data_IF_522296791622
#
_entry.id   IF_522296791622
#
_cell.length_a   1.000
_cell.length_b   1.000
_cell.length_c   1.000
_cell.angle_alpha   90.00
_cell.angle_beta   90.00
_cell.angle_gamma   90.00
#
_symmetry.space_group_name_H-M   'P 1'
#
loop_
_entity.id
_entity.type
_entity.pdbx_description
1 polymer ?
#
# COMPACT_ATOMS: atom_id res chain seq x y z
N UNK A 1 20.44 -5.62 -44.40
CA UNK A 1 20.06 -6.31 -44.86
C UNK A 1 18.41 -6.05 -44.77
N UNK A 2 17.51 -6.43 -45.93
CA UNK A 2 16.29 -5.82 -46.20
C UNK A 2 15.19 -6.96 -44.80
N UNK A 3 14.71 -6.67 -43.73
CA UNK A 3 13.49 -6.89 -42.79
C UNK A 3 12.54 -7.17 -43.86
N UNK A 4 12.19 -8.62 -44.18
CA UNK A 4 11.25 -8.88 -44.80
C UNK A 4 10.08 -8.42 -43.94
N UNK A 5 8.69 -7.75 -44.95
CA UNK A 5 7.92 -7.54 -43.47
C UNK A 5 6.47 -9.17 -42.81
N UNK A 6 7.72 -9.39 -42.05
CA UNK A 6 6.64 -10.48 -41.14
C UNK A 6 5.46 -10.60 -40.82
N UNK A 7 4.58 -11.18 -41.54
CA UNK A 7 2.80 -10.44 -41.34
C UNK A 7 2.69 -12.59 -40.11
N UNK A 8 2.72 -12.01 -38.91
CA UNK A 8 1.61 -13.44 -38.69
C UNK A 8 0.32 -13.17 -38.99
N UNK A 9 0.21 -14.46 -39.04
CA UNK A 9 -0.93 -16.00 -39.53
C UNK A 9 -1.25 -15.86 -38.42
N UNK A 10 -3.13 -16.16 -38.35
CA UNK A 10 -3.81 -16.86 -37.89
C UNK A 10 -3.27 -18.08 -37.16
N UNK A 11 -2.26 -18.76 -37.83
CA UNK A 11 -1.49 -20.32 -37.08
C UNK A 11 -0.94 -19.93 -36.37
N UNK A 12 0.12 -18.58 -36.55
CA UNK A 12 0.93 -18.16 -35.42
C UNK A 12 0.28 -17.83 -34.14
N UNK A 13 -0.44 -17.60 -34.60
CA UNK A 13 -1.73 -16.90 -32.63
C UNK A 13 -2.38 -18.46 -32.47
N UNK A 14 -2.50 -19.20 -33.42
CA UNK A 14 -3.49 -20.29 -32.78
C UNK A 14 -2.25 -21.12 -31.65
N UNK A 15 -0.88 -21.24 -32.74
CA UNK A 15 0.02 -22.19 -31.95
C UNK A 15 0.48 -21.41 -30.34
N UNK A 16 1.44 -20.18 -30.62
CA UNK A 16 1.58 -19.12 -29.38
C UNK A 16 0.37 -19.48 -28.26
N UNK A 17 -1.18 -19.44 -28.83
CA UNK A 17 -2.27 -19.68 -27.92
C UNK A 17 -2.02 -20.99 -26.89
N UNK A 18 -1.65 -21.95 -27.60
CA UNK A 18 -1.48 -23.47 -27.44
C UNK A 18 -0.25 -23.58 -26.14
N UNK A 19 0.68 -22.71 -26.86
CA UNK A 19 2.15 -23.13 -25.99
C UNK A 19 1.32 -22.03 -24.35
N UNK A 20 0.96 -21.05 -24.53
CA UNK A 20 -0.12 -19.99 -23.64
C UNK A 20 -0.79 -21.32 -22.49
N UNK A 21 -1.33 -21.75 -23.21
CA UNK A 21 -2.52 -22.59 -22.28
C UNK A 21 -1.59 -24.06 -21.68
N UNK A 22 -0.85 -24.46 -22.27
CA UNK A 22 0.22 -25.38 -21.31
C UNK A 22 1.21 -24.89 -20.56
N UNK A 23 1.61 -23.66 -20.63
CA UNK A 23 1.82 -22.83 -19.90
C UNK A 23 1.29 -22.81 -18.45
N UNK A 24 0.59 -22.34 -18.81
CA UNK A 24 -0.60 -22.05 -17.48
C UNK A 24 -1.35 -23.35 -17.00
N UNK A 25 -1.58 -24.61 -17.52
CA UNK A 25 -1.71 -25.71 -17.01
C UNK A 25 -0.24 -26.24 -16.10
N UNK A 26 1.00 -25.78 -16.89
CA UNK A 26 2.05 -26.23 -15.97
C UNK A 26 2.64 -27.66 -16.71
N UNK A 27 2.19 -28.16 -17.92
CA UNK A 27 2.32 -28.87 -19.16
C UNK A 27 3.45 -28.63 -19.74
N UNK A 28 3.66 -27.79 -19.55
CA UNK A 28 4.89 -27.32 -20.88
C UNK A 28 5.92 -27.73 -20.55
N UNK A 29 6.81 -28.53 -21.75
CA UNK A 29 8.13 -29.28 -21.63
C UNK A 29 9.21 -27.92 -21.88
N UNK A 30 10.47 -28.33 -21.82
CA UNK A 30 11.32 -27.12 -22.41
C UNK A 30 11.87 -26.46 -23.42
N UNK A 31 11.24 -27.50 -24.38
CA UNK A 31 11.40 -26.48 -26.04
C UNK A 31 9.90 -25.95 -26.00
N UNK A 32 8.52 -26.50 -25.11
CA UNK A 32 7.64 -25.53 -25.41
C UNK A 32 7.49 -24.34 -25.22
N UNK A 33 8.31 -24.42 -23.50
CA UNK A 33 9.11 -22.94 -23.30
C UNK A 33 9.93 -22.16 -24.06
N UNK A 34 10.71 -22.62 -24.69
CA UNK A 34 12.10 -21.75 -25.34
C UNK A 34 11.24 -21.77 -26.77
N UNK A 35 10.01 -22.34 -27.21
CA UNK A 35 9.23 -21.91 -28.37
C UNK A 35 8.47 -20.63 -28.15
N UNK A 36 7.34 -20.88 -27.06
CA UNK A 36 6.91 -19.50 -26.31
C UNK A 36 7.43 -18.56 -26.04
N UNK A 37 9.02 -18.39 -25.82
CA UNK A 37 10.10 -16.85 -25.24
C UNK A 37 10.05 -16.46 -26.59
N UNK A 38 10.39 -17.74 -27.43
CA UNK A 38 10.84 -17.18 -29.13
C UNK A 38 9.82 -16.38 -29.76
N UNK A 39 8.88 -16.90 -29.66
CA UNK A 39 7.59 -16.14 -30.10
C UNK A 39 6.90 -15.04 -29.71
N UNK A 40 6.97 -15.07 -28.46
CA UNK A 40 6.48 -13.80 -27.91
C UNK A 40 8.12 -12.28 -28.57
N UNK A 41 9.12 -13.52 -28.35
CA UNK A 41 10.51 -12.23 -28.49
C UNK A 41 10.05 -11.84 -30.18
N UNK A 42 9.77 -12.99 -30.83
CA UNK A 42 9.18 -12.06 -32.01
C UNK A 42 8.13 -10.97 -32.45
N UNK A 43 7.35 -11.08 -31.75
CA UNK A 43 6.12 -10.42 -31.38
C UNK A 43 6.69 -8.87 -30.65
N UNK A 44 7.81 -8.76 -30.11
CA UNK A 44 8.44 -7.66 -29.55
C UNK A 44 9.33 -7.12 -30.67
N UNK A 45 9.92 -7.92 -30.85
CA UNK A 45 10.93 -6.73 -32.41
C UNK A 45 10.03 -6.42 -33.08
N UNK A 46 8.51 -7.55 -33.81
CA UNK A 46 7.95 -6.66 -34.77
C UNK A 46 7.05 -5.39 -34.53
N UNK A 47 6.85 -5.58 -33.37
CA UNK A 47 5.98 -4.23 -32.75
C UNK A 47 7.05 -3.03 -31.95
N UNK A 48 8.31 -3.01 -31.96
CA UNK A 48 9.38 -2.46 -31.57
C UNK A 48 9.81 -1.54 -33.19
N UNK A 49 9.71 -2.47 -34.33
CA UNK A 49 10.12 -1.89 -34.85
C UNK A 49 9.20 -0.72 -35.90
N UNK A 50 7.60 -0.87 -35.55
CA UNK A 50 6.43 -0.10 -35.88
C UNK A 50 6.33 1.06 -34.22
N UNK A 51 7.03 0.80 -33.33
CA UNK A 51 7.09 1.80 -32.81
C UNK A 51 5.56 1.69 -32.03
N UNK A 52 4.89 0.66 -31.75
CA UNK A 52 3.49 0.30 -31.26
C UNK A 52 3.97 0.45 -29.99
N UNK A 53 3.11 1.00 -29.20
CA UNK A 53 3.04 0.73 -27.55
C UNK A 53 2.56 -0.88 -27.44
N UNK A 54 1.77 -1.85 -28.34
CA UNK A 54 1.23 -2.94 -27.67
C UNK A 54 2.54 -3.97 -27.26
N UNK A 55 4.06 -3.11 -27.93
CA UNK A 55 5.26 -3.63 -27.77
C UNK A 55 5.18 -4.20 -26.17
N UNK A 56 4.82 -2.85 -24.85
CA UNK A 56 4.74 -3.24 -23.57
C UNK A 56 3.78 -4.19 -23.15
N UNK A 57 2.77 -4.61 -23.45
CA UNK A 57 2.10 -5.99 -23.30
C UNK A 57 3.00 -7.00 -23.56
N UNK A 58 3.56 -7.21 -24.62
CA UNK A 58 4.48 -8.60 -24.99
C UNK A 58 5.37 -8.71 -24.26
N UNK A 59 6.19 -7.25 -23.75
CA UNK A 59 7.33 -7.34 -22.21
C UNK A 59 7.11 -7.75 -21.13
N UNK A 60 5.82 -7.49 -21.34
CA UNK A 60 5.26 -7.82 -19.54
C UNK A 60 4.85 -9.19 -19.67
N UNK A 61 4.38 -10.06 -21.29
CA UNK A 61 4.14 -11.21 -20.53
C UNK A 61 5.54 -12.39 -20.96
N UNK A 62 6.51 -11.76 -21.63
CA UNK A 62 7.73 -12.06 -21.16
C UNK A 62 8.17 -12.41 -20.22
N UNK A 63 8.21 -10.97 -19.50
CA UNK A 63 8.52 -10.83 -18.40
C UNK A 63 8.26 -11.78 -17.32
N UNK A 64 6.42 -12.25 -17.22
CA UNK A 64 5.97 -12.94 -16.53
C UNK A 64 6.19 -14.55 -16.80
N UNK A 65 6.35 -15.01 -17.89
CA UNK A 65 6.64 -16.45 -18.32
C UNK A 65 8.18 -16.42 -17.38
N UNK A 66 9.24 -15.24 -17.86
CA UNK A 66 10.55 -16.32 -17.35
C UNK A 66 10.63 -15.63 -15.60
N UNK A 67 9.93 -15.15 -15.00
CA UNK A 67 9.52 -14.95 -13.82
C UNK A 67 8.83 -15.87 -12.61
N UNK A 68 8.67 -16.76 -13.89
CA UNK A 68 7.84 -18.34 -12.86
C UNK A 68 8.82 -18.88 -12.47
N UNK A 69 8.90 -19.75 -11.85
CA UNK A 69 10.04 -21.08 -10.77
C UNK A 69 9.91 -21.94 -11.98
N UNK A 70 8.53 -22.37 -12.00
CA UNK A 70 8.45 -23.56 -13.27
C UNK A 70 9.52 -23.66 -14.64
N UNK A 71 9.57 -22.14 -14.91
CA UNK A 71 10.37 -22.13 -16.18
C UNK A 71 11.38 -21.96 -16.25
N UNK A 72 11.96 -21.35 -14.74
CA UNK A 72 13.36 -20.93 -14.19
C UNK A 72 14.09 -22.76 -14.19
N UNK A 73 12.57 -23.79 -13.68
CA UNK A 73 13.54 -24.72 -13.08
C UNK A 73 13.82 -25.83 -14.90
N UNK A 74 12.79 -25.39 -15.50
CA UNK A 74 12.73 -26.61 -17.04
C UNK A 74 13.71 -26.01 -17.87
N UNK A 75 13.96 -24.71 -17.55
CA UNK A 75 14.87 -23.90 -18.68
C UNK A 75 16.36 -23.99 -18.45
N UNK A 76 16.75 -24.16 -16.75
CA UNK A 76 17.98 -24.15 -15.97
C UNK A 76 18.54 -25.75 -16.96
N UNK A 77 19.82 -25.35 -17.87
CA UNK A 77 20.66 -26.44 -18.24
C UNK A 77 20.76 -27.12 -17.14
N UNK A 78 20.44 -28.56 -17.21
CA UNK A 78 21.64 -29.99 -16.04
C UNK A 78 22.54 -30.12 -16.79
N UNK A 79 23.35 -29.19 -17.12
CA UNK A 79 25.00 -28.61 -18.15
C UNK A 79 25.83 -28.81 -16.28
N UNK A 80 25.49 -29.47 -15.35
CA UNK A 80 26.45 -30.03 -14.69
C UNK A 80 27.18 -31.70 -14.69
N UNK A 81 26.23 -32.32 -15.24
CA UNK A 81 26.30 -33.91 -15.23
C UNK A 81 27.12 -34.78 -16.43
N UNK A 82 26.82 -33.73 -17.91
CA UNK A 82 27.11 -34.97 -18.76
C UNK A 82 27.68 -34.61 -20.19
N UNK A 83 29.10 -33.24 -20.33
CA UNK A 83 29.42 -33.54 -21.60
C UNK A 83 30.96 -33.29 -21.28
N UNK A 84 32.01 -34.68 -21.67
CA UNK A 84 33.13 -35.03 -22.17
C UNK A 84 32.68 -34.51 -23.55
N UNK A 85 32.84 -33.88 -23.87
CA UNK A 85 32.70 -33.40 -25.54
C UNK A 85 33.66 -32.13 -25.94
N UNK A 86 34.30 -32.33 -26.81
CA UNK A 86 35.16 -30.39 -27.83
C UNK A 86 34.46 -29.30 -27.53
N UNK A 87 35.44 -28.47 -27.26
CA UNK A 87 35.32 -27.01 -27.33
C UNK A 87 35.02 -26.92 -28.91
N UNK A 88 33.89 -26.61 -29.26
CA UNK A 88 34.08 -25.37 -30.03
C UNK A 88 33.92 -24.09 -29.99
N UNK A 89 35.22 -23.73 -30.32
CA UNK A 89 35.61 -22.09 -30.09
C UNK A 89 34.59 -21.10 -30.78
N UNK A 90 33.89 -20.59 -30.90
CA UNK A 90 33.21 -19.47 -31.11
C UNK A 90 33.04 -18.48 -30.07
N UNK A 91 34.23 -17.76 -30.74
CA UNK A 91 34.10 -16.30 -29.83
C UNK A 91 33.28 -15.42 -30.22
N UNK A 92 32.01 -14.97 -29.52
CA UNK A 92 31.49 -13.63 -28.79
C UNK A 92 31.39 -13.23 -27.39
N UNK A 93 32.53 -12.71 -27.39
CA UNK A 93 32.29 -11.85 -25.81
C UNK A 93 31.46 -10.76 -25.79
N UNK A 94 30.25 -10.97 -25.73
CA UNK A 94 29.07 -9.89 -25.56
C UNK A 94 28.98 -9.59 -23.49
N UNK A 95 29.36 -8.50 -23.74
CA UNK A 95 29.13 -7.75 -22.69
C UNK A 95 28.02 -8.31 -21.62
N UNK A 96 27.84 -9.18 -21.42
CA UNK A 96 26.88 -9.74 -20.41
C UNK A 96 26.73 -9.49 -18.89
N UNK A 97 27.86 -8.58 -18.77
CA UNK A 97 27.72 -7.80 -17.04
C UNK A 97 27.04 -6.93 -16.81
N UNK A 98 26.54 -5.70 -17.96
CA UNK A 98 25.86 -4.89 -17.48
C UNK A 98 24.40 -5.21 -17.50
N UNK A 99 23.77 -6.11 -18.36
CA UNK A 99 22.41 -6.49 -17.60
C UNK A 99 22.34 -7.03 -16.63
N UNK A 100 22.73 -7.66 -16.07
CA UNK A 100 22.71 -8.40 -14.87
C UNK A 100 22.79 -7.46 -13.46
N UNK A 101 23.95 -6.61 -13.44
CA UNK A 101 24.19 -5.16 -12.66
C UNK A 101 22.18 -4.55 -13.24
N UNK A 102 21.67 -4.38 -14.17
CA UNK A 102 20.70 -3.48 -13.88
C UNK A 102 19.50 -4.45 -13.54
N UNK A 103 19.84 -5.67 -13.23
CA UNK A 103 19.03 -6.41 -12.73
C UNK A 103 18.70 -6.55 -11.20
N UNK A 104 20.02 -6.62 -10.99
CA UNK A 104 20.23 -6.72 -9.56
C UNK A 104 20.29 -5.22 -8.84
N UNK A 105 20.09 -4.25 -9.34
CA UNK A 105 19.36 -2.79 -8.99
C UNK A 105 18.59 -2.78 -9.23
N UNK A 106 17.43 -3.23 -10.32
CA UNK A 106 15.81 -3.39 -10.25
C UNK A 106 15.42 -4.40 -8.93
N UNK A 107 16.15 -5.63 -8.40
CA UNK A 107 15.95 -6.09 -7.86
C UNK A 107 15.76 -5.15 -6.13
N UNK A 108 17.15 -4.62 -6.07
CA UNK A 108 17.27 -3.99 -4.89
C UNK A 108 16.14 -2.71 -4.92
N UNK A 109 15.55 -2.09 -6.18
CA UNK A 109 15.19 -0.76 -6.03
C UNK A 109 13.62 -1.23 -5.72
N UNK A 110 12.91 -3.09 -6.09
CA UNK A 110 12.05 -3.57 -5.73
C UNK A 110 12.09 -4.32 -4.33
N UNK A 111 12.90 -4.31 -3.72
CA UNK A 111 13.06 -4.61 -2.63
C UNK A 111 12.95 -3.87 -1.78
N UNK A 112 13.51 -2.30 -2.29
CA UNK A 112 12.86 -0.98 -1.41
C UNK A 112 11.77 -0.56 -1.64
N UNK A 113 10.51 -0.69 -2.75
CA UNK A 113 9.86 -0.54 -3.36
C UNK A 113 8.58 -1.15 -2.12
N UNK A 114 8.86 -2.67 -2.13
CA UNK A 114 8.45 -3.47 -0.68
C UNK A 114 7.95 -2.92 0.46
N UNK A 115 9.68 -2.38 0.93
CA UNK A 115 9.70 -1.80 2.35
C UNK A 115 9.08 -0.14 2.20
N UNK A 116 9.04 0.17 1.25
CA UNK A 116 8.50 1.81 1.21
C UNK A 116 6.65 1.63 0.83
N UNK A 117 6.27 0.54 0.85
CA UNK A 117 4.98 0.15 0.64
C UNK A 117 4.49 -0.24 2.12
N UNK A 118 5.32 -1.11 2.83
CA UNK A 118 4.90 -1.77 4.06
C UNK A 118 4.99 -0.22 4.58
N UNK A 119 6.12 0.68 4.67
CA UNK A 119 6.16 2.35 5.66
C UNK A 119 5.04 2.82 4.92
N UNK A 120 4.80 2.96 3.71
CA UNK A 120 3.28 3.83 3.45
C UNK A 120 2.17 3.36 4.01
N UNK A 121 1.72 1.78 4.36
CA UNK A 121 1.10 1.62 4.73
C UNK A 121 0.95 1.74 6.25
N UNK A 122 1.91 1.98 6.96
CA UNK A 122 1.77 1.73 8.27
C UNK A 122 1.77 3.64 8.61
N UNK A 123 2.38 4.73 7.68
CA UNK A 123 1.53 6.24 7.84
C UNK A 123 0.74 6.33 7.63
N UNK A 124 -0.46 5.71 6.60
CA UNK A 124 -1.53 5.41 6.44
C UNK A 124 -2.38 4.79 8.06
N UNK A 125 -1.95 4.23 8.09
CA UNK A 125 -2.78 3.69 9.59
C UNK A 125 -2.15 4.26 11.13
N UNK A 126 -1.08 4.82 11.14
CA UNK A 126 -0.71 5.88 12.14
C UNK A 126 -1.84 7.83 11.65
N UNK A 127 -1.65 7.85 10.24
CA UNK A 127 -2.75 8.84 10.46
C UNK A 127 -4.02 9.04 10.52
N UNK A 128 -4.76 7.34 10.16
CA UNK A 128 -5.97 7.73 10.18
C UNK A 128 -6.27 7.18 11.73
N UNK A 129 -5.44 6.74 12.70
CA UNK A 129 -5.26 6.66 14.30
C UNK A 129 -5.22 8.31 14.91
N UNK A 130 -4.55 9.18 14.04
CA UNK A 130 -4.60 10.50 14.92
C UNK A 130 -5.73 11.42 14.68
N UNK A 131 -6.23 11.21 13.66
CA UNK A 131 -7.45 11.75 13.17
C UNK A 131 -8.80 11.29 14.07
N UNK A 132 -8.77 9.96 14.57
CA UNK A 132 -9.61 9.48 15.26
C UNK A 132 -9.35 9.97 16.96
N UNK A 133 -7.77 10.37 17.37
CA UNK A 133 -7.45 10.64 18.47
C UNK A 133 -8.42 12.25 18.63
N UNK A 134 -7.98 13.02 17.30
CA UNK A 134 -8.22 14.60 17.07
C UNK A 134 -9.81 14.85 16.95
N UNK A 135 -10.78 13.83 16.57
CA UNK A 135 -12.35 13.19 16.56
C UNK A 135 -13.17 13.48 17.97
N UNK A 136 -12.06 12.26 18.52
CA UNK A 136 -12.49 12.24 19.93
C UNK A 136 -12.29 13.47 20.98
N UNK A 137 -10.85 14.07 20.93
CA UNK A 137 -10.52 15.12 21.34
C UNK A 137 -11.71 16.09 21.34
N UNK A 138 -11.96 16.51 20.05
CA UNK A 138 -13.05 17.66 19.72
C UNK A 138 -14.24 17.28 20.18
N UNK A 139 -15.22 15.83 19.88
CA UNK A 139 -16.28 15.73 20.60
C UNK A 139 -16.16 15.94 22.43
N UNK A 140 -14.76 15.21 23.00
CA UNK A 140 -14.89 15.77 24.59
C UNK A 140 -14.86 16.95 24.58
N UNK A 141 -14.31 18.13 24.10
CA UNK A 141 -14.39 19.66 24.33
C UNK A 141 -15.64 20.09 24.26
N UNK A 142 -16.47 19.84 23.41
CA UNK A 142 -18.03 19.90 22.75
C UNK A 142 -19.12 19.64 24.18
N UNK A 143 -18.45 18.46 24.50
CA UNK A 143 -19.21 18.23 25.25
C UNK A 143 -19.29 18.50 27.13
N UNK A 144 -17.71 19.21 27.21
CA UNK A 144 -17.52 20.21 28.22
C UNK A 144 -18.23 21.73 28.12
N UNK A 145 -17.99 22.03 26.36
CA UNK A 145 -18.88 23.27 26.55
C UNK A 145 -20.23 23.33 26.75
N UNK A 146 -20.79 22.33 26.38
CA UNK A 146 -22.05 21.89 26.52
C UNK A 146 -22.76 22.06 27.99
N UNK A 147 -21.80 21.16 28.70
CA UNK A 147 -22.06 20.89 30.58
C UNK A 147 -22.17 22.36 30.67
N UNK A 148 -21.07 23.32 30.30
CA UNK A 148 -20.67 24.23 31.42
C UNK A 148 -21.85 25.64 30.81
N UNK A 149 -22.28 25.45 29.58
CA UNK A 149 -23.49 26.13 29.60
C UNK A 149 -25.10 25.68 29.88
N UNK A 150 -24.86 24.31 30.30
CA UNK A 150 -26.32 23.69 30.75
C UNK A 150 -26.17 24.04 32.41
N UNK A 151 -25.23 23.90 33.11
CA UNK A 151 -24.97 24.47 34.19
C UNK A 151 -24.63 25.89 34.25
N UNK A 152 -24.53 26.24 33.37
CA UNK A 152 -25.06 28.20 33.51
C UNK A 152 -26.55 28.40 33.27
N UNK A 153 -27.15 27.98 32.39
CA UNK A 153 -28.59 28.03 32.12
C UNK A 153 -29.10 27.43 33.41
N UNK A 154 -28.75 26.56 34.48
CA UNK A 154 -29.43 26.17 35.51
C UNK A 154 -29.83 26.82 36.64
N UNK A 155 -28.48 27.63 37.11
CA UNK A 155 -28.14 28.73 37.54
C UNK A 155 -28.60 30.04 37.67
N UNK A 156 -28.62 30.28 36.08
CA UNK A 156 -29.73 31.61 36.15
C UNK A 156 -31.18 31.01 36.57
N UNK A 157 -31.76 30.04 35.80
CA UNK A 157 -32.81 29.64 36.35
C UNK A 157 -33.32 29.83 37.73
N UNK A 158 -32.43 29.12 38.47
CA UNK A 158 -32.31 29.63 39.93
C UNK A 158 -32.53 30.36 40.92
N UNK A 159 -31.17 31.72 40.32
CA UNK A 159 -31.31 32.64 40.64
C UNK A 159 -32.66 33.55 40.05
N UNK A 160 -33.05 33.05 38.85
CA UNK A 160 -34.80 34.00 38.73
C UNK A 160 -35.78 33.62 39.18
N UNK A 161 -35.61 32.51 39.98
CA UNK A 161 -36.73 31.87 41.09
C UNK A 161 -36.57 32.49 42.58
N UNK A 162 -35.22 32.36 43.08
CA UNK A 162 -35.08 33.10 43.95
C UNK A 162 -35.32 34.52 43.50
N UNK A 163 -35.16 35.49 43.04
CA UNK A 163 -35.28 36.78 43.37
C UNK A 163 -36.96 36.96 43.10
N UNK A 164 -37.44 35.94 42.65
CA UNK A 164 -38.99 35.76 42.85
C UNK A 164 -39.94 35.88 44.15
N UNK A 165 -38.94 35.05 44.45
CA UNK A 165 -39.43 34.53 45.82
C UNK A 165 -39.10 35.47 47.19
N UNK A 166 -38.05 36.32 47.23
CA UNK A 166 -37.65 37.32 48.00
C UNK A 166 -38.21 38.66 47.52
N UNK A 167 -39.74 39.27 46.89
CA UNK A 167 -40.36 40.11 46.26
C UNK A 167 -41.58 40.43 47.52
N UNK A 168 -42.07 38.40 48.27
CA UNK A 168 -43.06 38.52 48.43
C UNK A 168 -43.00 38.54 50.11
N UNK A 169 -41.64 38.68 50.99
CA UNK A 169 -41.73 38.77 52.60
C UNK A 169 -40.85 39.78 52.82
N UNK A 170 -41.70 40.92 53.01
CA UNK A 170 -41.50 42.13 53.59
C UNK A 170 -42.41 42.92 54.42
N UNK A 171 -42.64 41.82 55.54
CA UNK A 171 -43.29 43.09 56.48
C UNK A 171 -43.43 41.95 58.17
N UNK A 172 -41.88 41.92 58.62
CA UNK A 172 -42.81 42.60 59.91
C UNK A 172 -41.34 42.42 60.30
N UNK A 173 -41.44 43.28 61.66
CA UNK A 173 -40.28 43.99 62.67
C UNK A 173 -40.06 42.52 64.02
N UNK A 174 -38.44 42.85 64.11
CA UNK A 174 -37.88 42.64 65.08
C UNK A 174 -36.54 42.44 65.52
N UNK A 175 -35.98 43.27 66.36
CA UNK A 175 -34.54 43.35 66.74
C UNK A 175 -34.05 42.06 67.35
N UNK A 176 -33.07 41.49 67.25
CA UNK A 176 -32.12 41.66 68.37
C UNK A 176 -30.75 41.31 68.38
N UNK A 177 -30.13 41.63 68.87
CA UNK A 177 -28.14 42.33 69.31
C UNK A 177 -27.89 40.71 69.46
N UNK A 178 -26.43 40.51 69.51
CA UNK A 178 -25.31 39.74 69.60
C UNK A 178 -24.99 38.08 69.07
N UNK A 179 -23.91 37.67 69.01
CA UNK A 179 -22.98 37.66 69.35
C UNK A 179 -22.19 37.02 68.36
N UNK A 180 -20.26 37.40 68.41
CA UNK A 180 -19.41 36.74 67.67
C UNK A 180 -19.46 34.48 68.41
N UNK A 181 -18.85 34.10 67.48
CA UNK A 181 -18.15 33.11 67.56
C UNK A 181 -16.76 32.68 66.26
N UNK A 182 -15.25 32.79 66.96
CA UNK A 182 -14.41 32.28 66.84
C UNK A 182 -14.61 30.85 66.63
N UNK A 183 -14.47 29.84 65.95
CA UNK A 183 -13.32 28.74 65.55
C UNK A 183 -13.17 28.56 64.39
N UNK A 184 -11.52 28.44 64.43
CA UNK A 184 -10.91 27.42 64.40
C UNK A 184 -11.58 26.16 63.25
N UNK A 185 -10.39 25.26 63.39
CA UNK A 185 -9.46 24.73 63.38
C UNK A 185 -8.84 24.51 61.51
N UNK A 186 -7.64 23.81 61.78
CA UNK A 186 -6.44 23.35 60.60
C UNK A 186 -7.03 22.04 60.39
N UNK A 187 -6.11 21.44 59.21
CA UNK A 187 -6.10 19.78 59.05
C UNK A 187 -6.64 18.98 57.95
N UNK A 188 -6.23 18.24 57.03
CA UNK A 188 -4.51 18.06 56.91
C UNK A 188 -4.52 17.19 55.63
N UNK A 189 -4.05 17.64 55.09
CA UNK A 189 -3.61 16.21 53.72
C UNK A 189 -3.71 15.09 53.60
N UNK A 190 -4.30 14.60 52.22
CA UNK A 190 -3.50 13.37 51.52
C UNK A 190 -3.87 13.16 50.75
#
# INVERSE_FOLDING_TARGET
MSIKQQKFDSNFYTKLNNLEQRFYQQEADKEDLEQLVLSIGELVMFYDLKKDPIKQYFLEKMQFILSRPFTLLNLKDQKALNQNKTPLTHRHQHNFSLPVLKLEKQAQVQSDLNNSFEKIKVMQEDYEMQQRDQEELIHHDIDNQMSALKKKIIIRNQNRNNHNHVNHSSKFVSNSKLSDTKTSDEEQTK
#
